data_IF_213372493536
#
_entry.id   IF_213372493536
#
_cell.length_a   1.000
_cell.length_b   1.000
_cell.length_c   1.000
_cell.angle_alpha   90.00
_cell.angle_beta   90.00
_cell.angle_gamma   90.00
#
_symmetry.space_group_name_H-M   'P 1'
#
loop_
_entity.id
_entity.type
_entity.pdbx_description
1 polymer ?
#
# COMPACT_ATOMS: atom_id res chain seq x y z
N UNK A 1 26.42 -4.91 5.12
CA UNK A 1 25.65 -5.86 4.89
C UNK A 1 24.33 -5.94 5.62
N UNK A 2 23.34 -5.40 5.50
CA UNK A 2 21.88 -4.79 6.19
C UNK A 2 22.02 -6.80 6.91
N UNK A 3 21.91 -6.49 8.66
CA UNK A 3 21.61 -7.59 9.32
C UNK A 3 20.51 -8.07 10.23
N UNK A 4 18.84 -7.41 9.50
CA UNK A 4 17.81 -7.17 9.49
C UNK A 4 16.98 -8.96 9.35
N UNK A 5 16.18 -8.76 9.97
CA UNK A 5 15.25 -9.97 9.57
C UNK A 5 14.24 -9.98 8.25
N UNK A 6 14.52 -11.07 7.48
CA UNK A 6 13.87 -11.22 6.09
C UNK A 6 12.27 -10.87 6.38
N UNK A 7 11.63 -9.66 6.48
CA UNK A 7 10.40 -9.65 6.34
C UNK A 7 9.81 -10.32 4.76
N UNK A 8 8.18 -10.58 5.07
CA UNK A 8 7.44 -10.69 4.17
C UNK A 8 6.59 -9.45 4.30
N UNK A 9 6.35 -9.13 3.30
CA UNK A 9 5.73 -7.67 2.61
C UNK A 9 5.00 -7.97 1.69
N UNK A 10 3.14 -7.43 1.93
CA UNK A 10 2.29 -7.53 0.91
C UNK A 10 2.12 -6.07 1.04
N UNK A 11 2.17 -5.21 0.11
CA UNK A 11 1.44 -3.74 -0.24
C UNK A 11 0.09 -4.03 -1.07
N UNK A 12 -0.68 -2.87 -0.89
CA UNK A 12 -1.98 -2.73 -1.90
C UNK A 12 -1.91 -1.20 -1.86
N UNK A 13 -1.95 -0.88 -3.00
CA UNK A 13 -2.18 0.85 -3.71
C UNK A 13 -2.18 0.70 -5.06
N UNK A 14 -3.39 1.51 -5.10
CA UNK A 14 -4.27 1.24 -6.53
C UNK A 14 -3.05 2.07 -7.37
N UNK A 15 -2.46 3.13 -7.03
CA UNK A 15 -1.56 3.76 -8.24
C UNK A 15 0.16 2.92 -8.38
N UNK A 16 -0.09 1.53 -7.56
CA UNK A 16 0.78 0.64 -8.38
C UNK A 16 1.33 0.04 -9.92
N UNK A 17 -0.25 0.45 -10.45
CA UNK A 17 0.16 0.31 -12.18
C UNK A 17 0.82 1.04 -12.63
N UNK A 18 1.43 2.03 -12.46
CA UNK A 18 2.56 2.88 -12.98
C UNK A 18 3.91 2.14 -12.67
N UNK A 19 4.22 1.52 -13.70
CA UNK A 19 5.88 1.47 -13.35
C UNK A 19 6.70 2.24 -12.13
N UNK A 20 7.24 3.19 -12.63
CA UNK A 20 7.86 3.83 -12.11
C UNK A 20 7.69 4.49 -10.49
N UNK A 21 6.11 4.22 -10.22
CA UNK A 21 5.85 3.93 -9.04
C UNK A 21 6.01 3.14 -7.60
N UNK A 22 6.69 2.35 -9.03
CA UNK A 22 7.15 0.82 -8.30
C UNK A 22 8.75 0.52 -7.88
N UNK A 23 9.43 1.38 -7.69
CA UNK A 23 10.67 1.85 -7.22
C UNK A 23 10.97 1.34 -5.98
N UNK A 24 10.24 1.79 -4.66
CA UNK A 24 10.19 1.31 -3.43
C UNK A 24 10.00 -0.25 -3.35
N UNK A 25 9.57 -1.04 -4.40
CA UNK A 25 8.94 -2.35 -4.08
C UNK A 25 10.38 -2.97 -4.59
N UNK A 26 11.12 -2.87 -6.00
CA UNK A 26 12.39 -2.70 -5.92
C UNK A 26 13.39 -2.96 -4.90
N UNK A 27 13.34 -1.78 -4.33
CA UNK A 27 14.38 -1.32 -3.07
C UNK A 27 14.52 -2.29 -2.08
N UNK A 28 13.05 -2.31 -1.51
CA UNK A 28 12.59 -3.31 -0.57
C UNK A 28 13.00 -4.93 -1.11
N UNK A 29 12.92 -5.19 -2.05
CA UNK A 29 13.63 -6.32 -2.87
C UNK A 29 15.27 -6.70 -2.30
N UNK A 30 15.67 -5.56 -3.10
CA UNK A 30 17.13 -5.43 -2.85
C UNK A 30 18.01 -5.33 -1.68
N UNK A 31 17.04 -4.48 -0.66
CA UNK A 31 17.64 -5.30 0.78
C UNK A 31 17.13 -6.63 1.39
N UNK A 32 16.66 -7.41 0.22
CA UNK A 32 16.62 -8.82 1.27
C UNK A 32 15.55 -9.28 1.17
N UNK A 33 14.20 -8.05 1.49
CA UNK A 33 12.87 -8.71 1.77
C UNK A 33 11.65 -9.68 0.68
N UNK A 34 10.99 -10.39 0.99
CA UNK A 34 9.86 -10.74 0.01
C UNK A 34 8.62 -9.40 0.07
N UNK A 35 8.22 -9.14 -1.50
CA UNK A 35 7.75 -8.23 -1.84
C UNK A 35 6.27 -8.67 -2.42
N UNK A 36 5.07 -8.59 -2.18
CA UNK A 36 4.08 -8.66 -2.81
C UNK A 36 3.49 -7.56 -3.24
N UNK A 37 3.18 -7.00 -4.11
CA UNK A 37 2.27 -5.50 -4.96
C UNK A 37 1.08 -6.15 -5.18
N UNK A 38 -0.20 -5.86 -4.86
CA UNK A 38 -1.72 -5.72 -5.36
C UNK A 38 -2.04 -4.38 -5.74
N UNK A 39 -2.51 -4.48 -7.37
CA UNK A 39 -2.99 -3.37 -7.69
C UNK A 39 -3.86 -4.06 -8.59
N UNK A 40 -4.73 -2.65 -8.81
CA UNK A 40 -5.92 -3.30 -9.99
C UNK A 40 -5.45 -3.25 -11.13
N UNK A 41 -5.79 -4.03 -11.97
CA UNK A 41 -5.25 -4.53 -13.48
C UNK A 41 -5.71 -3.50 -14.12
N UNK A 42 -6.39 -1.94 -13.74
CA UNK A 42 -6.00 -1.13 -14.57
C UNK A 42 -6.59 0.32 -13.59
N UNK A 43 -6.06 1.65 -13.74
CA UNK A 43 -6.34 2.78 -13.16
C UNK A 43 -6.12 3.98 -13.81
N UNK A 44 -6.60 5.29 -13.69
CA UNK A 44 -6.09 5.96 -14.68
C UNK A 44 -5.37 7.21 -13.43
N UNK A 45 -4.02 7.51 -13.98
CA UNK A 45 -3.36 8.04 -13.28
C UNK A 45 -2.54 8.73 -14.08
N UNK A 46 -2.61 10.90 -13.92
CA UNK A 46 -2.24 11.47 -13.94
C UNK A 46 -3.19 12.00 -15.40
N UNK A 47 -4.24 11.34 -16.16
CA UNK A 47 -5.22 11.20 -16.82
C UNK A 47 -4.88 10.20 -18.32
N UNK A 48 -3.85 9.31 -18.04
CA UNK A 48 -3.34 7.89 -18.81
C UNK A 48 -4.32 6.76 -17.95
N UNK A 49 -4.49 5.94 -18.95
CA UNK A 49 -4.76 4.70 -18.44
C UNK A 49 -3.79 3.58 -18.23
N UNK A 50 -3.72 3.80 -17.54
CA UNK A 50 -2.31 2.31 -16.91
C UNK A 50 -2.97 1.65 -16.22
N UNK A 51 -1.87 0.41 -16.65
CA UNK A 51 -2.24 -1.30 -16.78
C UNK A 51 -1.22 -1.76 -15.68
N UNK A 52 -1.47 -2.77 -14.77
CA UNK A 52 -1.07 -4.07 -13.90
C UNK A 52 -1.25 -4.86 -14.90
N UNK A 53 -0.30 -5.81 -14.99
CA UNK A 53 -0.48 -7.33 -15.01
C UNK A 53 0.43 -8.32 -14.15
N UNK A 54 -0.03 -9.43 -13.71
CA UNK A 54 0.41 -10.44 -12.46
C UNK A 54 1.85 -10.74 -13.49
N UNK A 55 2.68 -10.25 -12.08
CA UNK A 55 4.35 -10.60 -13.09
C UNK A 55 5.12 -10.43 -11.94
N UNK A 56 6.09 -11.48 -12.09
CA UNK A 56 7.25 -11.24 -11.50
C UNK A 56 8.47 -10.42 -11.65
N UNK A 57 8.64 -9.27 -11.49
CA UNK A 57 9.13 -8.06 -11.71
C UNK A 57 10.38 -7.35 -10.60
N UNK A 58 11.94 -7.65 -10.74
CA UNK A 58 12.62 -7.15 -10.38
C UNK A 58 13.03 -7.31 -8.98
N UNK A 59 12.57 -8.63 -8.57
CA UNK A 59 12.76 -8.94 -7.30
C UNK A 59 11.68 -9.05 -6.30
N UNK A 60 10.36 -8.52 -6.98
CA UNK A 60 9.06 -8.81 -6.29
C UNK A 60 8.04 -9.26 -7.13
N UNK A 61 6.71 -9.26 -6.74
CA UNK A 61 5.33 -10.09 -7.32
C UNK A 61 4.82 -8.64 -7.60
N UNK A 62 4.24 -8.81 -8.76
CA UNK A 62 3.13 -7.46 -8.76
C UNK A 62 1.69 -8.77 -9.10
N UNK A 63 0.26 -8.03 -8.71
CA UNK A 63 -0.65 -8.84 -8.85
C UNK A 63 -1.70 -8.20 -9.28
N UNK A 64 -2.02 -8.16 -10.53
CA UNK A 64 -2.61 -7.14 -11.47
C UNK A 64 -4.53 -8.21 -10.66
N UNK A 65 -5.48 -7.43 -10.24
CA UNK A 65 -6.79 -7.54 -10.29
C UNK A 65 -7.58 -6.76 -10.85
N UNK A 66 -8.86 -7.50 -10.69
CA UNK A 66 -9.75 -6.92 -11.47
C UNK A 66 -10.55 -6.09 -10.67
N UNK A 67 -10.90 -4.81 -10.33
CA UNK A 67 -12.05 -3.83 -9.57
C UNK A 67 -13.31 -3.42 -10.26
N UNK A 68 -14.28 -3.35 -9.14
CA UNK A 68 -14.94 -2.56 -9.05
C UNK A 68 -14.90 -1.04 -8.68
N UNK A 69 -15.65 -0.51 -9.03
CA UNK A 69 -15.95 1.63 -9.15
C UNK A 69 -14.47 1.94 -9.52
N UNK A 70 -13.56 1.50 -10.73
CA UNK A 70 -12.09 1.77 -10.97
C UNK A 70 -12.47 3.41 -10.95
N UNK A 71 -11.05 3.84 -10.62
CA UNK A 71 -10.91 5.66 -10.81
C UNK A 71 -11.78 6.39 -9.40
N UNK A 72 -12.38 5.16 -8.44
CA UNK A 72 -13.14 5.62 -7.47
C UNK A 72 -12.46 5.78 -6.19
N UNK A 73 -11.17 6.47 -5.65
CA UNK A 73 -10.70 6.17 -4.37
C UNK A 73 -10.90 5.81 -3.63
N UNK A 74 -12.51 6.21 -2.93
CA UNK A 74 -13.42 6.08 -1.73
C UNK A 74 -13.85 5.14 -1.75
N UNK A 75 -14.28 4.01 -3.20
CA UNK A 75 -15.32 3.17 -3.64
C UNK A 75 -14.87 1.65 -4.11
N UNK A 76 -13.97 1.94 -4.78
CA UNK A 76 -13.31 0.60 -5.16
C UNK A 76 -12.68 -0.68 -4.47
N UNK A 77 -12.76 -1.75 -5.20
CA UNK A 77 -12.72 -2.98 -4.22
C UNK A 77 -12.15 -3.79 -5.54
N UNK A 78 -11.62 -5.01 -4.84
CA UNK A 78 -11.46 -6.25 -5.65
C UNK A 78 -11.98 -7.05 -6.21
N UNK A 79 -12.42 -7.00 -7.04
CA UNK A 79 -13.35 -8.21 -7.54
C UNK A 79 -13.38 -9.59 -6.96
N UNK A 80 -11.88 -10.23 -7.57
CA UNK A 80 -11.29 -11.51 -7.29
C UNK A 80 -11.00 -12.10 -5.75
N UNK A 81 -12.28 -11.50 -5.14
CA UNK A 81 -11.87 -12.03 -3.81
C UNK A 81 -11.36 -13.41 -3.30
N UNK A 82 -10.93 -14.30 -4.39
CA UNK A 82 -10.62 -15.86 -3.53
C UNK A 82 -8.92 -15.30 -3.90
N UNK A 83 -8.83 -14.76 -5.28
CA UNK A 83 -7.39 -14.48 -5.46
C UNK A 83 -6.66 -13.58 -4.46
N UNK A 84 -7.26 -12.51 -3.77
CA UNK A 84 -6.95 -12.02 -3.10
C UNK A 84 -7.11 -12.20 -2.02
N UNK A 85 -7.45 -13.54 -1.60
CA UNK A 85 -7.31 -14.38 0.03
C UNK A 85 -6.48 -15.00 -0.20
N UNK A 86 -6.30 -15.71 -1.38
CA UNK A 86 -5.30 -17.09 -1.12
C UNK A 86 -3.58 -16.32 -1.78
N UNK A 87 -3.94 -14.94 -2.41
CA UNK A 87 -2.75 -14.06 -2.22
C UNK A 87 -2.13 -14.11 -0.65
N UNK A 88 -2.68 -13.29 0.09
CA UNK A 88 -2.55 -12.71 1.07
C UNK A 88 -2.39 -14.28 2.30
N UNK A 89 -3.03 -15.40 1.95
CA UNK A 89 -2.46 -16.32 2.73
C UNK A 89 -1.41 -17.00 2.22
N UNK A 90 -1.03 -17.12 1.14
CA UNK A 90 0.21 -17.66 0.42
C UNK A 90 1.35 -16.96 0.31
N UNK A 91 1.46 -15.45 0.86
CA UNK A 91 2.11 -14.60 0.95
C UNK A 91 2.71 -15.07 2.34
N UNK A 92 2.00 -15.16 3.19
CA UNK A 92 1.92 -15.15 4.97
C UNK A 92 2.77 -13.86 5.31
N UNK A 93 2.56 -12.86 5.19
CA UNK A 93 3.16 -11.57 5.70
C UNK A 93 3.57 -11.15 7.17
N UNK A 94 4.66 -10.90 6.93
CA UNK A 94 4.79 -10.31 8.17
C UNK A 94 4.17 -8.56 8.53
N UNK A 95 4.22 -7.84 7.03
CA UNK A 95 3.22 -6.61 7.05
C UNK A 95 2.27 -6.58 5.84
N UNK A 96 0.92 -6.51 6.17
CA UNK A 96 0.26 -5.98 5.07
C UNK A 96 -0.16 -4.38 5.29
N UNK A 97 0.22 -3.73 4.06
CA UNK A 97 0.93 -2.22 4.25
C UNK A 97 -0.04 -1.53 2.83
N UNK A 98 -1.18 -0.85 3.57
CA UNK A 98 -2.14 -0.44 2.74
C UNK A 98 -1.92 1.04 2.26
N UNK A 99 -1.57 1.28 1.40
CA UNK A 99 -1.56 2.81 0.55
C UNK A 99 -2.39 3.45 0.17
N UNK A 100 -3.72 3.48 1.07
CA UNK A 100 -5.09 3.88 0.59
C UNK A 100 -5.79 5.12 1.64
N UNK A 101 -6.81 5.68 1.65
CA UNK A 101 -7.17 6.55 2.60
C UNK A 101 -8.18 5.07 3.96
N UNK A 102 -7.93 5.16 4.94
CA UNK A 102 -8.49 4.25 5.74
C UNK A 102 -10.01 4.10 5.65
N UNK A 103 -10.81 4.93 4.79
CA UNK A 103 -12.28 4.99 4.84
C UNK A 103 -12.62 4.25 3.87
N UNK A 104 -11.55 4.20 2.78
CA UNK A 104 -11.84 3.38 1.28
C UNK A 104 -12.49 1.84 1.97
N UNK A 105 -13.18 1.17 0.81
CA UNK A 105 -13.57 0.04 0.51
C UNK A 105 -12.42 -1.03 0.32
N UNK A 106 -11.51 -0.71 -0.49
CA UNK A 106 -10.12 -1.57 -0.59
C UNK A 106 -9.34 -1.84 0.93
N UNK A 107 -9.27 -0.49 1.38
CA UNK A 107 -8.38 -0.72 2.83
C UNK A 107 -9.30 -1.57 3.97
N UNK A 108 -11.03 -1.17 3.72
CA UNK A 108 -11.94 -2.17 4.67
C UNK A 108 -11.53 -3.61 4.38
N UNK A 109 -11.62 -3.93 2.93
CA UNK A 109 -11.61 -5.20 2.11
C UNK A 109 -10.26 -6.28 2.47
N UNK A 110 -8.92 -5.26 2.47
CA UNK A 110 -7.63 -5.98 2.64
C UNK A 110 -7.62 -5.76 4.02
N UNK A 111 -7.79 -5.11 5.02
CA UNK A 111 -7.97 -5.50 6.40
C UNK A 111 -8.29 -6.50 6.84
N UNK A 112 -9.89 -6.56 6.30
CA UNK A 112 -11.16 -7.70 6.99
C UNK A 112 -10.14 -8.38 5.97
N UNK A 113 -9.59 -9.33 5.64
CA UNK A 113 -9.20 -10.16 4.71
C UNK A 113 -7.86 -11.02 5.30
N UNK A 114 -6.91 -9.95 5.51
CA UNK A 114 -5.86 -9.81 6.07
C UNK A 114 -6.14 -10.81 7.47
N UNK A 115 -6.53 -10.26 8.11
CA UNK A 115 -7.10 -10.41 9.68
C UNK A 115 -7.78 -11.69 9.58
N UNK A 116 -8.45 -12.53 8.48
CA UNK A 116 -9.06 -13.63 8.32
C UNK A 116 -7.99 -14.57 8.13
N UNK A 117 -7.10 -14.44 7.26
CA UNK A 117 -6.06 -15.61 6.25
C UNK A 117 -4.72 -15.23 6.78
N UNK A 118 -4.12 -14.16 6.95
CA UNK A 118 -3.11 -13.69 7.99
C UNK A 118 -3.25 -13.21 9.24
N UNK A 119 -3.67 -13.49 9.95
CA UNK A 119 -3.99 -12.72 11.05
C UNK A 119 -2.86 -12.26 12.17
N UNK A 120 -1.56 -13.01 11.81
CA UNK A 120 -0.10 -12.46 12.40
C UNK A 120 0.21 -11.04 11.49
N UNK A 121 0.08 -11.03 10.46
CA UNK A 121 0.17 -9.89 9.70
C UNK A 121 -0.22 -8.64 10.55
N UNK A 122 1.08 -7.30 10.69
CA UNK A 122 1.05 -6.05 11.01
C UNK A 122 0.23 -5.25 9.97
N UNK A 123 -0.86 -4.71 9.91
CA UNK A 123 -1.43 -3.78 9.06
C UNK A 123 -0.64 -2.42 9.56
N UNK A 124 -0.35 -1.90 8.25
CA UNK A 124 0.42 -0.50 8.04
C UNK A 124 -0.73 0.18 7.41
N UNK A 125 -1.30 1.42 7.30
CA UNK A 125 -1.83 1.77 6.40
C UNK A 125 -0.99 3.32 6.21
N UNK A 126 -0.63 3.62 4.77
CA UNK A 126 -0.24 4.85 4.16
C UNK A 126 -2.00 5.98 3.63
N UNK A 127 -1.49 6.95 3.84
CA UNK A 127 -2.22 8.00 3.60
C UNK A 127 -1.94 9.14 2.48
N UNK A 128 -2.30 9.05 1.71
CA UNK A 128 -1.63 11.01 0.70
C UNK A 128 -2.14 12.28 1.54
N UNK A 129 -1.83 13.20 1.07
CA UNK A 129 -2.36 14.97 1.57
C UNK A 129 -3.63 14.75 1.67
N UNK A 130 -4.20 14.15 0.75
CA UNK A 130 -5.52 14.95 0.92
C UNK A 130 -7.18 13.76 1.66
N UNK A 131 -7.22 14.06 2.58
CA UNK A 131 -7.81 13.18 3.53
C UNK A 131 -8.77 14.00 4.53
N UNK A 132 -9.92 14.79 3.16
CA UNK A 132 -11.58 15.21 3.79
C UNK A 132 -11.98 13.51 3.34
N UNK A 133 -12.50 12.92 4.24
CA UNK A 133 -13.54 11.84 4.73
C UNK A 133 -14.74 12.38 4.02
N UNK A 134 -15.40 11.38 3.35
CA UNK A 134 -16.79 11.41 2.59
C UNK A 134 -17.35 11.69 3.59
N UNK A 135 -18.76 12.14 3.83
CA UNK A 135 -19.95 11.63 4.67
C UNK A 135 -20.42 10.71 4.35
N UNK A 136 -20.86 9.95 5.25
CA UNK A 136 -21.57 8.78 5.20
C UNK A 136 -20.85 7.56 6.28
N UNK A 137 -22.12 6.41 6.66
CA UNK A 137 -21.99 5.86 7.98
C UNK A 137 -21.38 5.01 7.47
N UNK A 138 -21.02 4.22 6.18
CA UNK A 138 -19.77 3.18 5.56
C UNK A 138 -18.73 4.04 5.97
N UNK A 139 -18.30 5.06 5.56
CA UNK A 139 -17.25 5.08 5.38
C UNK A 139 -16.81 5.82 6.72
N UNK A 140 -17.39 5.94 7.86
CA UNK A 140 -17.06 6.13 9.02
C UNK A 140 -16.60 4.70 9.95
N UNK A 141 -17.35 3.60 9.22
CA UNK A 141 -17.42 2.36 9.21
C UNK A 141 -15.91 1.49 9.17
N UNK A 142 -15.69 1.76 8.17
CA UNK A 142 -14.29 1.38 7.15
C UNK A 142 -13.42 2.46 7.80
N UNK A 143 -13.32 3.54 8.04
CA UNK A 143 -12.70 4.21 9.08
C UNK A 143 -11.67 3.14 9.96
N UNK A 144 -12.67 3.45 10.88
CA UNK A 144 -12.78 2.73 12.12
C UNK A 144 -12.02 1.55 12.57
N UNK A 145 -12.72 0.73 11.17
CA UNK A 145 -12.24 -1.00 11.50
C UNK A 145 -10.92 -1.17 10.98
N UNK A 146 -10.21 -0.03 10.28
CA UNK A 146 -9.32 0.21 9.38
C UNK A 146 -8.40 0.37 10.44
N UNK A 147 -8.27 1.58 11.02
CA UNK A 147 -7.72 2.47 11.70
C UNK A 147 -7.57 1.70 13.47
N UNK A 148 -8.81 1.29 14.05
CA UNK A 148 -9.16 0.59 15.36
C UNK A 148 -7.72 -1.00 15.11
N UNK A 149 -7.42 -1.15 13.84
CA UNK A 149 -6.54 -2.35 13.84
C UNK A 149 -5.26 -1.81 13.20
N UNK A 150 -5.12 -0.87 12.65
CA UNK A 150 -3.69 -0.40 12.31
C UNK A 150 -2.81 -0.55 13.55
N UNK A 151 -1.94 -1.35 12.93
CA UNK A 151 -0.19 -1.36 13.68
C UNK A 151 0.16 0.14 13.58
N UNK A 152 0.42 0.73 12.26
CA UNK A 152 1.13 1.89 12.26
C UNK A 152 0.27 2.65 11.47
N UNK A 153 -0.13 3.94 11.49
CA UNK A 153 -0.78 5.03 10.60
C UNK A 153 0.74 5.50 10.19
N UNK A 154 0.30 6.24 8.88
CA UNK A 154 1.33 6.65 7.89
C UNK A 154 1.05 7.31 6.91
N UNK A 155 1.23 9.28 7.51
CA UNK A 155 0.58 10.42 6.50
C UNK A 155 1.70 11.16 6.94
N UNK A 156 1.26 12.51 5.58
CA UNK A 156 2.35 13.25 5.05
C UNK A 156 2.58 14.31 6.63
N UNK A 157 1.50 14.29 7.28
CA UNK A 157 1.22 15.60 8.51
C UNK A 157 1.29 14.43 10.03
N UNK A 158 1.23 13.34 9.78
CA UNK A 158 1.76 12.25 10.95
C UNK A 158 -0.11 12.21 12.02
N UNK A 159 -0.99 13.44 11.70
CA UNK A 159 -1.71 14.10 12.27
C UNK A 159 -3.20 12.96 12.15
N UNK A 160 -3.82 12.50 10.87
CA UNK A 160 -4.56 12.52 10.31
C UNK A 160 -5.11 11.21 10.77
N UNK A 161 -4.18 9.69 11.94
CA UNK A 161 -4.72 8.76 12.34
C UNK A 161 -5.05 8.59 13.28
N UNK A 162 -6.00 9.78 13.97
CA UNK A 162 -6.42 9.28 15.67
C UNK A 162 -7.06 7.89 15.67
N UNK A 163 -6.83 7.43 16.76
CA UNK A 163 -7.07 6.00 17.11
C UNK A 163 -6.45 4.77 16.15
N UNK A 164 -4.99 5.09 15.91
CA UNK A 164 -4.48 4.18 15.05
C UNK A 164 -3.45 4.19 16.36
N UNK A 165 -2.70 2.62 16.67
CA UNK A 165 -1.76 2.50 17.55
C UNK A 165 -0.47 3.14 17.47
N UNK A 166 -0.03 3.44 16.79
CA UNK A 166 1.36 4.20 16.47
C UNK A 166 1.16 4.98 15.12
N UNK A 167 1.54 6.44 15.15
CA UNK A 167 1.26 7.22 13.94
C UNK A 167 2.55 7.96 14.01
N UNK A 168 3.41 7.77 12.37
CA UNK A 168 4.41 8.33 12.17
C UNK A 168 4.22 9.54 11.00
N UNK A 169 5.08 10.40 10.92
CA UNK A 169 5.39 11.08 9.72
C UNK A 169 5.92 10.05 8.81
N UNK A 170 5.70 9.66 7.08
CA UNK A 170 6.13 9.47 6.14
C UNK A 170 5.28 9.65 5.33
N UNK A 171 6.06 10.03 3.84
CA UNK A 171 5.33 9.89 2.75
C UNK A 171 6.35 9.33 1.66
N UNK A 172 5.71 8.25 1.26
CA UNK A 172 6.66 8.08 0.06
C UNK A 172 6.79 8.86 -1.01
N UNK A 173 8.13 8.64 -2.20
CA UNK A 173 8.90 9.68 -2.77
C UNK A 173 7.64 9.93 -4.15
N UNK A 174 6.74 9.32 -4.17
CA UNK A 174 5.96 9.26 -5.37
C UNK A 174 4.33 10.87 -4.93
N UNK A 175 4.38 10.61 -3.85
CA UNK A 175 3.14 11.17 -3.16
C UNK A 175 3.96 12.82 -3.31
N UNK A 176 5.51 12.94 -2.91
CA UNK A 176 5.80 14.27 -3.26
C UNK A 176 6.13 14.70 -5.28
N UNK A 177 5.97 14.11 -5.80
CA UNK A 177 6.15 13.69 -7.28
C UNK A 177 4.55 14.40 -8.01
N UNK A 178 3.39 14.01 -7.19
CA UNK A 178 2.54 14.66 -7.82
C UNK A 178 2.56 15.98 -8.21
N UNK A 179 2.91 16.37 -9.50
CA UNK A 179 3.55 17.65 -9.96
C UNK A 179 4.60 17.44 -10.56
N UNK A 180 5.37 16.57 -11.11
CA UNK A 180 6.70 16.54 -11.55
C UNK A 180 6.72 16.01 -12.48
N UNK A 181 7.16 16.70 -14.08
CA UNK A 181 7.16 16.18 -15.47
C UNK A 181 7.47 14.61 -15.62
N UNK A 182 6.94 12.95 -16.30
CA UNK A 182 7.57 11.66 -16.10
C UNK A 182 8.61 11.97 -17.26
N UNK A 183 9.82 12.69 -17.53
CA UNK A 183 10.67 12.59 -18.27
C UNK A 183 11.68 12.62 -17.73
N UNK A 184 11.92 13.08 -15.97
CA UNK A 184 13.00 12.82 -15.72
C UNK A 184 13.37 11.38 -14.80
N UNK A 185 14.27 11.03 -15.28
CA UNK A 185 14.54 9.49 -14.90
C UNK A 185 14.62 9.70 -13.03
N UNK A 186 13.67 9.19 -12.06
CA UNK A 186 13.46 9.78 -11.24
C UNK A 186 15.17 8.99 -10.45
N UNK A 187 15.56 10.25 -9.42
CA UNK A 187 17.07 9.44 -9.36
C UNK A 187 16.43 8.45 -7.91
N UNK A 188 17.53 7.32 -8.10
CA UNK A 188 17.50 6.19 -7.17
C UNK A 188 17.23 6.33 -5.76
N UNK A 189 18.34 7.78 -5.21
CA UNK A 189 18.33 7.63 -3.75
C UNK A 189 17.19 8.18 -2.71
N UNK A 190 16.27 8.90 -3.57
CA UNK A 190 15.21 8.75 -2.90
C UNK A 190 14.00 7.78 -2.24
N UNK A 191 14.37 6.58 -3.26
CA UNK A 191 13.84 5.88 -3.37
C UNK A 191 14.56 4.50 -1.50
N UNK A 192 15.56 4.52 -2.47
CA UNK A 192 16.25 3.67 -1.36
C UNK A 192 16.48 4.45 0.30
N UNK A 193 16.39 5.62 0.63
CA UNK A 193 16.49 6.48 1.40
C UNK A 193 15.16 5.50 2.23
N UNK A 194 13.48 5.91 1.33
CA UNK A 194 12.44 5.75 1.84
C UNK A 194 12.09 4.18 2.34
N UNK A 195 13.03 3.29 1.58
CA UNK A 195 12.96 2.13 1.67
C UNK A 195 13.14 1.65 2.93
N UNK A 196 15.04 2.13 3.03
CA UNK A 196 15.34 2.17 4.54
C UNK A 196 14.98 2.25 5.77
N UNK A 197 13.76 3.20 5.67
CA UNK A 197 13.31 4.02 6.58
C UNK A 197 12.16 3.36 6.83
N UNK A 198 11.54 2.69 5.77
CA UNK A 198 10.20 2.26 6.12
C UNK A 198 10.49 0.54 6.61
N UNK A 199 11.67 0.24 6.10
CA UNK A 199 11.96 -1.09 7.11
C UNK A 199 12.27 -0.85 8.37
N UNK A 200 13.09 0.15 8.71
CA UNK A 200 13.53 0.25 10.28
C UNK A 200 11.78 0.61 11.22
N UNK A 201 10.94 1.05 10.53
CA UNK A 201 9.06 1.31 10.76
C UNK A 201 8.91 -0.41 11.26
N UNK A 202 8.59 -0.62 10.37
CA UNK A 202 8.18 -2.47 10.11
C UNK A 202 8.87 -3.41 11.24
N UNK A 203 11.07 -2.84 11.25
CA UNK A 203 11.40 -3.99 12.83
C UNK A 203 10.81 -3.15 13.85
N UNK A 204 10.29 -2.35 14.41
CA UNK A 204 9.35 -1.64 15.40
C UNK A 204 8.12 -2.33 15.74
N UNK A 205 7.53 -2.98 14.94
CA UNK A 205 5.68 -3.36 14.77
C UNK A 205 6.34 -5.04 15.68
#
# INVERSE_FOLDING_TARGET
MATGNKLKIVFAWHEAVVPGRRLLFRELAALGHEVTVIAPEGWRVDGNDEHAYTVEADGYRLLGLPVAYRNRPEKFFYMDIIALALTLRMARPDIVHVFEAPYSASAFQISLLARLVSSRAKLVVETGDDTQMPVGSSYEFFNRHVIGRCALFLSATGNDGEGARRRERFLMPVAQAHGADEGEAASVEPWQSAATALVRLYEGL
#
